data_IF_485704966584
#
_entry.id   IF_485704966584
#
_cell.length_a   1.000
_cell.length_b   1.000
_cell.length_c   1.000
_cell.angle_alpha   90.00
_cell.angle_beta   90.00
_cell.angle_gamma   90.00
#
_symmetry.space_group_name_H-M   'P 1'
#
loop_
_entity.id
_entity.type
_entity.pdbx_description
1 polymer ?
#
# COMPACT_ATOMS: atom_id res chain seq x y z
N UNK A 1 -10.89 2.44 66.06
CA UNK A 1 -11.88 2.09 64.96
C UNK A 1 -10.86 1.10 63.72
N UNK A 2 -10.75 0.34 63.92
CA UNK A 2 -9.99 -0.94 63.26
C UNK A 2 -10.44 -1.45 61.96
N UNK A 3 -10.28 -0.57 60.64
CA UNK A 3 -11.19 -0.70 59.34
C UNK A 3 -10.71 -2.41 59.51
N UNK A 4 -11.31 -3.22 58.80
CA UNK A 4 -11.03 -5.20 58.44
C UNK A 4 -11.40 -4.79 56.97
N UNK A 5 -9.89 -4.81 56.55
CA UNK A 5 -9.68 -4.98 55.08
C UNK A 5 -10.49 -6.50 54.25
N UNK A 6 -11.31 -6.43 53.67
CA UNK A 6 -11.92 -7.50 53.23
C UNK A 6 -11.16 -8.34 51.87
N UNK A 7 -10.52 -9.29 52.24
CA UNK A 7 -9.69 -9.97 51.11
C UNK A 7 -10.64 -10.37 49.96
N UNK A 8 -9.98 -10.70 48.91
CA UNK A 8 -10.50 -11.58 48.22
C UNK A 8 -11.22 -13.25 48.22
N UNK A 9 -12.17 -13.51 48.16
CA UNK A 9 -12.52 -15.12 48.13
C UNK A 9 -11.56 -15.65 47.01
N UNK A 10 -11.05 -16.96 47.14
CA UNK A 10 -11.22 -18.29 45.82
C UNK A 10 -11.81 -17.96 44.59
N UNK A 11 -13.42 -18.37 45.20
CA UNK A 11 -14.49 -18.50 44.13
C UNK A 11 -14.44 -17.39 43.48
N UNK A 12 -14.07 -16.14 44.01
CA UNK A 12 -13.87 -14.74 42.97
C UNK A 12 -13.24 -14.53 42.02
N UNK A 13 -11.69 -15.34 42.17
CA UNK A 13 -10.55 -15.03 41.49
C UNK A 13 -10.24 -16.32 40.42
N UNK A 14 -11.79 -17.13 40.62
CA UNK A 14 -11.74 -18.81 39.86
C UNK A 14 -12.82 -18.07 38.69
N UNK A 15 -13.89 -17.29 39.24
CA UNK A 15 -14.73 -16.77 38.54
C UNK A 15 -14.05 -15.83 36.96
N UNK A 16 -13.46 -14.45 37.69
CA UNK A 16 -12.47 -13.72 36.94
C UNK A 16 -11.71 -14.19 36.08
N UNK A 17 -10.61 -14.93 35.88
CA UNK A 17 -9.84 -15.98 35.39
C UNK A 17 -11.22 -17.05 34.36
N UNK A 18 -12.04 -17.44 34.71
CA UNK A 18 -13.57 -18.01 33.54
C UNK A 18 -13.61 -16.79 32.88
N UNK A 19 -14.25 -15.79 33.32
CA UNK A 19 -14.44 -14.65 32.36
C UNK A 19 -13.77 -13.67 31.10
N UNK A 20 -12.18 -13.77 31.75
CA UNK A 20 -11.17 -13.74 31.09
C UNK A 20 -11.09 -14.46 29.85
N UNK A 21 -10.87 -15.75 30.30
CA UNK A 21 -10.67 -16.85 29.13
C UNK A 21 -11.56 -16.68 27.92
N UNK A 22 -12.78 -16.78 28.45
CA UNK A 22 -14.02 -16.48 27.27
C UNK A 22 -14.06 -15.33 26.56
N UNK A 23 -13.43 -13.88 27.37
CA UNK A 23 -13.99 -12.58 26.82
C UNK A 23 -12.71 -12.88 25.81
N UNK A 24 -11.34 -12.94 26.11
CA UNK A 24 -10.29 -13.20 25.09
C UNK A 24 -10.28 -13.92 24.11
N UNK A 25 -11.43 -15.29 24.14
CA UNK A 25 -11.23 -16.08 22.83
C UNK A 25 -12.15 -15.52 21.42
N UNK A 26 -13.69 -14.68 22.42
CA UNK A 26 -14.60 -13.65 21.46
C UNK A 26 -13.81 -12.82 20.93
N UNK A 27 -13.12 -11.87 21.63
CA UNK A 27 -12.03 -10.96 20.92
C UNK A 27 -11.38 -11.32 19.46
N UNK A 28 -10.57 -12.43 20.05
CA UNK A 28 -9.73 -12.60 18.53
C UNK A 28 -10.82 -12.76 17.56
N UNK A 29 -12.10 -13.77 17.33
CA UNK A 29 -12.73 -13.76 16.15
C UNK A 29 -13.44 -12.34 15.75
N UNK A 30 -13.29 -11.26 16.70
CA UNK A 30 -14.09 -9.84 16.26
C UNK A 30 -12.86 -9.03 15.54
N UNK A 31 -11.58 -9.40 15.91
CA UNK A 31 -10.81 -8.36 15.19
C UNK A 31 -10.07 -8.69 14.00
N UNK A 32 -10.63 -9.84 13.32
CA UNK A 32 -10.38 -9.95 11.77
C UNK A 32 -8.30 -9.42 11.53
N UNK A 33 -7.63 -10.15 12.23
CA UNK A 33 -6.29 -9.60 11.49
C UNK A 33 -5.81 -9.73 10.52
N UNK A 34 -6.63 -9.91 9.52
CA UNK A 34 -6.18 -10.54 8.19
C UNK A 34 -6.64 -8.98 7.75
N UNK A 35 -8.00 -8.51 7.85
CA UNK A 35 -8.74 -7.41 7.43
C UNK A 35 -7.85 -6.60 8.12
N UNK A 36 -6.98 -6.45 8.47
CA UNK A 36 -6.60 -4.77 9.27
C UNK A 36 -4.76 -5.19 8.46
N UNK A 37 -4.15 -6.52 8.44
CA UNK A 37 -3.34 -6.27 7.23
C UNK A 37 -3.40 -6.12 5.62
N UNK A 38 -4.80 -6.39 4.87
CA UNK A 38 -5.19 -6.15 3.84
C UNK A 38 -5.20 -4.11 4.17
N UNK A 39 -5.83 -3.46 5.49
CA UNK A 39 -5.96 -2.55 5.15
C UNK A 39 -4.73 -1.32 5.03
N UNK A 40 -3.80 -1.64 6.36
CA UNK A 40 -2.44 -1.36 5.84
C UNK A 40 -1.74 -1.43 4.26
N UNK A 41 -1.77 -2.82 3.82
CA UNK A 41 -1.47 -2.93 2.55
C UNK A 41 -1.91 -1.76 1.73
N UNK A 42 -3.36 -1.65 1.65
CA UNK A 42 -4.02 -0.67 0.99
C UNK A 42 -3.69 0.83 1.08
N UNK A 43 -3.35 1.04 2.48
CA UNK A 43 -2.96 2.36 2.72
C UNK A 43 -1.59 2.51 2.23
N UNK A 44 -0.84 1.27 2.23
CA UNK A 44 0.61 1.72 1.73
C UNK A 44 0.79 2.03 -0.11
N UNK A 45 -0.20 1.10 -0.66
CA UNK A 45 -0.90 1.41 -2.22
C UNK A 45 -1.13 2.89 -1.93
N UNK A 46 -1.64 3.34 -1.72
CA UNK A 46 -2.22 4.79 -1.73
C UNK A 46 -1.29 5.70 -1.80
N UNK A 47 -0.44 5.68 -1.01
CA UNK A 47 0.81 6.39 -1.10
C UNK A 47 1.78 6.09 -2.20
N UNK A 48 1.33 4.98 -2.97
CA UNK A 48 3.08 5.10 -3.72
C UNK A 48 1.73 4.77 -4.67
N UNK A 49 1.36 4.56 -4.96
CA UNK A 49 0.39 5.46 -6.52
C UNK A 49 0.05 6.99 -6.30
N UNK A 50 0.59 7.89 -5.14
CA UNK A 50 0.30 8.77 -5.40
C UNK A 50 1.94 9.60 -5.48
N UNK A 51 2.92 8.79 -4.83
CA UNK A 51 3.96 9.11 -4.67
C UNK A 51 4.65 8.96 -6.42
N UNK A 52 4.90 8.02 -7.46
CA UNK A 52 4.67 7.63 -8.33
C UNK A 52 3.94 8.46 -9.20
N UNK A 53 2.86 9.20 -8.87
CA UNK A 53 1.76 9.94 -9.80
C UNK A 53 2.45 11.57 -9.63
N UNK A 54 2.79 12.17 -8.26
CA UNK A 54 3.63 13.26 -7.83
C UNK A 54 4.90 13.44 -8.57
N UNK A 55 5.69 12.02 -8.55
CA UNK A 55 7.18 11.96 -9.68
C UNK A 55 6.96 12.45 -10.61
N UNK A 56 6.08 11.71 -11.29
CA UNK A 56 5.73 12.39 -12.73
C UNK A 56 5.15 13.83 -13.33
N UNK A 57 4.76 14.19 -12.34
CA UNK A 57 3.72 15.70 -12.71
C UNK A 57 4.87 16.62 -12.35
N UNK A 58 6.02 15.99 -11.46
CA UNK A 58 7.57 17.38 -11.15
C UNK A 58 8.38 16.77 -12.40
N UNK A 59 8.28 15.41 -13.12
CA UNK A 59 8.78 15.70 -14.19
C UNK A 59 8.57 16.15 -15.84
N UNK A 60 7.13 16.21 -15.43
CA UNK A 60 6.05 16.93 -16.33
C UNK A 60 6.12 18.72 -16.07
N UNK A 61 6.49 19.29 -14.89
CA UNK A 61 6.70 20.42 -14.71
C UNK A 61 7.95 20.80 -15.08
N UNK A 62 9.11 20.15 -14.76
CA UNK A 62 10.49 20.32 -15.72
C UNK A 62 10.98 20.53 -16.91
N UNK A 63 10.44 19.21 -17.59
CA UNK A 63 10.18 18.82 -18.83
C UNK A 63 9.35 19.78 -19.67
N UNK A 64 8.73 21.05 -19.37
CA UNK A 64 8.26 21.95 -20.12
C UNK A 64 6.31 21.31 -20.25
N UNK A 65 5.90 20.41 -19.66
CA UNK A 65 4.49 19.63 -19.65
C UNK A 65 4.74 18.42 -20.52
N UNK A 66 6.15 18.23 -21.04
CA UNK A 66 6.37 16.81 -22.11
C UNK A 66 6.70 15.64 -20.43
N UNK A 67 5.75 14.59 -20.86
CA UNK A 67 5.42 13.29 -20.21
C UNK A 67 6.50 12.14 -20.08
N UNK A 68 7.05 11.15 -19.39
CA UNK A 68 7.58 10.03 -19.58
C UNK A 68 7.32 9.71 -20.90
N UNK A 69 8.29 9.09 -22.10
CA UNK A 69 7.56 8.93 -23.46
C UNK A 69 7.37 7.71 -23.56
N UNK A 70 8.19 6.59 -22.69
CA UNK A 70 7.29 4.90 -22.39
C UNK A 70 5.82 5.33 -22.03
N UNK A 71 5.39 6.30 -21.32
CA UNK A 71 3.68 5.88 -20.89
C UNK A 71 2.90 6.02 -21.94
N UNK A 72 2.04 4.73 -22.26
CA UNK A 72 1.32 4.83 -23.50
C UNK A 72 -0.65 5.05 -23.10
N UNK A 73 -1.38 4.75 -23.96
CA UNK A 73 -2.52 4.92 -24.11
C UNK A 73 -3.55 3.79 -23.32
N UNK A 74 -2.45 2.73 -22.62
CA UNK A 74 -2.73 1.51 -22.30
C UNK A 74 -2.48 1.20 -21.28
N UNK A 75 -3.43 0.81 -19.89
CA UNK A 75 -2.74 0.15 -18.70
C UNK A 75 -1.72 -0.81 -18.44
N UNK A 76 -0.44 -0.66 -17.79
CA UNK A 76 0.52 -1.33 -18.26
C UNK A 76 1.22 -1.62 -16.81
N UNK A 77 1.92 -2.53 -16.64
CA UNK A 77 2.90 -2.58 -15.40
C UNK A 77 4.02 -1.60 -15.37
N UNK A 78 4.54 -1.05 -14.76
CA UNK A 78 6.21 -0.50 -14.35
C UNK A 78 6.90 -1.15 -13.75
N UNK A 79 7.75 -1.45 -15.15
CA UNK A 79 9.25 -2.14 -15.04
C UNK A 79 10.42 -2.06 -15.49
N UNK A 80 11.10 -2.89 -15.88
CA UNK A 80 12.88 -2.48 -16.89
C UNK A 80 12.18 -3.90 -17.55
N UNK A 81 11.29 -4.76 -17.57
CA UNK A 81 11.13 -5.88 -18.25
C UNK A 81 10.65 -5.63 -20.05
N UNK A 82 10.84 -6.68 -20.12
CA UNK A 82 9.79 -6.82 -22.13
C UNK A 82 8.58 -6.52 -22.02
N UNK A 83 7.71 -5.23 -22.88
CA UNK A 83 6.48 -4.97 -22.68
C UNK A 83 6.18 -4.57 -21.39
N UNK A 84 6.74 -3.77 -20.78
CA UNK A 84 6.42 -2.92 -19.30
C UNK A 84 6.72 -1.80 -19.56
N UNK A 85 6.80 -0.76 -19.08
CA UNK A 85 6.34 0.56 -18.38
C UNK A 85 8.05 1.35 -18.05
N UNK A 86 9.15 1.19 -18.58
CA UNK A 86 10.02 1.85 -18.23
C UNK A 86 9.66 3.28 -17.56
N UNK A 87 9.95 3.94 -16.60
CA UNK A 87 10.15 4.78 -16.23
C UNK A 87 11.26 5.66 -14.96
N UNK A 88 11.98 4.70 -14.71
CA UNK A 88 12.66 4.33 -13.08
C UNK A 88 13.88 6.04 -13.69
N UNK A 89 14.56 5.82 -15.07
CA UNK A 89 15.57 6.50 -15.58
C UNK A 89 14.89 8.06 -15.83
N UNK A 90 13.65 7.94 -15.69
CA UNK A 90 13.37 9.66 -15.96
C UNK A 90 12.89 10.14 -14.58
N UNK A 91 12.48 8.96 -13.65
CA UNK A 91 11.88 9.61 -11.78
C UNK A 91 12.91 10.13 -11.15
N UNK A 92 13.72 8.40 -11.26
CA UNK A 92 14.77 8.14 -10.03
C UNK A 92 16.86 8.77 -10.43
N UNK A 93 17.00 9.29 -9.84
CA UNK A 93 17.00 9.53 -8.23
C UNK A 93 16.45 10.97 -7.98
N UNK A 94 15.62 12.32 -8.74
CA UNK A 94 15.44 13.24 -9.32
C UNK A 94 14.28 13.67 -8.47
N UNK A 95 13.33 12.91 -8.62
CA UNK A 95 11.71 12.66 -8.52
C UNK A 95 11.49 12.16 -7.72
N UNK A 96 12.18 11.00 -7.55
CA UNK A 96 11.50 9.98 -6.13
C UNK A 96 12.78 9.11 -5.83
N UNK A 97 13.37 8.86 -4.67
CA UNK A 97 14.55 8.60 -4.33
C UNK A 97 14.56 6.64 -4.50
N UNK A 98 13.41 6.65 -5.24
CA UNK A 98 13.59 4.83 -5.30
C UNK A 98 11.84 4.85 -5.71
N UNK A 99 11.64 3.92 -6.92
CA UNK A 99 9.99 3.31 -7.37
C UNK A 99 9.85 2.35 -6.05
N UNK A 100 8.26 2.81 -5.50
CA UNK A 100 7.73 1.60 -4.43
C UNK A 100 7.30 0.43 -5.39
N UNK A 101 7.26 -0.26 -4.54
CA UNK A 101 6.71 -1.85 -4.70
C UNK A 101 5.35 -2.27 -4.24
N UNK A 102 4.23 -3.05 -4.68
CA UNK A 102 3.24 -3.29 -4.13
C UNK A 102 3.74 -4.53 -2.94
N UNK A 103 3.05 -4.47 -1.76
CA UNK A 103 3.62 -5.13 -0.47
C UNK A 103 3.48 -6.39 -0.46
N UNK A 104 2.67 -6.81 -2.00
CA UNK A 104 1.82 -8.41 -1.89
C UNK A 104 1.96 -9.21 -3.32
N UNK A 105 2.56 -8.10 -4.39
CA UNK A 105 2.79 -9.16 -5.25
C UNK A 105 4.02 -9.32 -5.48
N UNK A 106 4.04 -11.03 -5.47
CA UNK A 106 5.44 -11.72 -5.57
C UNK A 106 6.41 -11.56 -6.87
N UNK A 107 5.83 -10.48 -7.91
CA UNK A 107 6.62 -9.98 -8.85
C UNK A 107 7.28 -8.87 -8.03
N UNK A 108 6.69 -8.21 -7.53
CA UNK A 108 7.30 -6.96 -7.59
C UNK A 108 8.36 -6.84 -7.03
N UNK A 109 9.05 -5.94 -7.34
CA UNK A 109 11.23 -5.86 -6.80
C UNK A 109 11.34 -4.96 -7.35
N UNK A 110 12.77 -4.06 -6.48
CA UNK A 110 13.28 -3.25 -6.96
C UNK A 110 13.92 -3.49 -6.38
N UNK A 111 15.49 -3.32 -7.16
CA UNK A 111 16.78 -3.46 -6.90
C UNK A 111 17.27 -2.16 -7.28
N UNK A 112 17.58 -1.81 -8.40
CA UNK A 112 17.63 -0.76 -9.64
C UNK A 112 16.79 -0.32 -10.26
N UNK A 113 17.49 0.71 -11.22
CA UNK A 113 17.12 1.36 -12.59
C UNK A 113 16.49 0.36 -13.52
N UNK A 114 17.51 -0.45 -13.75
CA UNK A 114 17.74 -1.70 -14.31
C UNK A 114 16.91 -3.23 -14.10
N UNK A 115 17.02 -3.62 -13.03
CA UNK A 115 15.73 -4.80 -12.24
C UNK A 115 14.99 -4.01 -11.63
N UNK A 116 13.47 -4.41 -11.83
CA UNK A 116 12.44 -3.75 -10.91
C UNK A 116 11.00 -4.09 -11.99
N UNK A 117 10.31 -4.35 -11.14
CA UNK A 117 9.05 -4.57 -11.53
C UNK A 117 8.39 -3.82 -10.47
N UNK A 118 7.28 -2.50 -10.57
CA UNK A 118 6.50 -2.10 -9.07
C UNK A 118 5.04 -2.77 -9.05
N UNK A 119 4.52 -3.53 -9.23
CA UNK A 119 3.17 -4.39 -9.66
C UNK A 119 2.49 -3.32 -9.54
N UNK A 120 2.47 -1.86 -9.75
CA UNK A 120 1.64 -0.63 -10.43
C UNK A 120 1.64 -0.37 -11.74
N UNK A 121 0.03 0.00 -12.23
CA UNK A 121 0.32 0.11 -13.68
C UNK A 121 -0.06 1.60 -13.77
N UNK A 122 0.39 2.30 -15.09
CA UNK A 122 0.35 3.51 -15.49
C UNK A 122 -0.21 3.46 -16.77
N UNK A 123 -1.19 4.36 -16.94
CA UNK A 123 -2.06 4.90 -18.33
C UNK A 123 -2.19 6.61 -18.31
N UNK A 124 -2.32 7.07 -19.77
CA UNK A 124 -2.03 8.14 -20.22
C UNK A 124 -3.41 8.16 -20.72
N UNK A 125 -4.41 9.00 -20.49
CA UNK A 125 -5.86 9.14 -20.94
C UNK A 125 -5.58 10.60 -22.46
N UNK A 126 -6.46 10.11 -23.01
CA UNK A 126 -6.79 11.53 -24.18
C UNK A 126 -6.52 12.65 -23.88
N UNK A 127 -6.68 13.00 -22.12
CA UNK A 127 -6.69 14.17 -22.29
C UNK A 127 -5.44 14.61 -21.38
N UNK A 128 -4.53 13.50 -21.65
CA UNK A 128 -2.40 13.79 -21.45
C UNK A 128 -2.82 13.58 -19.86
N UNK A 129 -3.95 12.68 -19.50
CA UNK A 129 -3.77 13.22 -17.79
C UNK A 129 -3.45 11.32 -17.40
N UNK A 130 -2.40 11.81 -16.27
CA UNK A 130 -1.78 10.39 -16.02
C UNK A 130 -2.73 9.78 -14.77
N UNK A 131 -3.03 8.52 -14.70
CA UNK A 131 -3.68 7.78 -13.98
C UNK A 131 -2.81 6.67 -13.80
N UNK A 132 -2.51 6.29 -12.22
CA UNK A 132 -1.85 5.18 -11.72
C UNK A 132 -2.53 4.58 -10.86
N UNK A 133 -2.52 2.96 -11.05
CA UNK A 133 -3.01 2.24 -10.05
C UNK A 133 -2.37 1.00 -9.50
N UNK A 134 -2.98 0.72 -8.35
CA UNK A 134 -2.95 -0.67 -7.78
C UNK A 134 -3.34 -1.75 -7.95
N UNK A 135 -3.48 -2.81 -8.77
CA UNK A 135 -4.28 -3.41 -9.60
C UNK A 135 -4.54 -4.51 -8.48
N UNK A 136 -3.61 -4.98 -7.85
CA UNK A 136 -3.69 -5.91 -6.40
C UNK A 136 -4.34 -5.49 -5.10
N UNK A 137 -5.39 -4.48 -5.58
CA UNK A 137 -6.01 -3.67 -4.41
C UNK A 137 -6.99 -5.04 -3.36
N UNK A 138 -7.08 -4.49 -1.90
CA UNK A 138 -7.50 -5.66 -1.27
C UNK A 138 -8.73 -5.62 -0.75
N UNK A 139 -9.39 -6.49 -0.25
CA UNK A 139 -11.00 -6.48 0.35
C UNK A 139 -11.66 -5.57 -1.28
N UNK A 140 -11.36 -5.83 -2.17
CA UNK A 140 -12.24 -5.36 -3.18
C UNK A 140 -12.41 -3.89 -3.77
N UNK A 141 -11.40 -2.95 -3.38
CA UNK A 141 -11.12 -1.92 -3.32
C UNK A 141 -10.23 -1.53 -4.92
N UNK A 142 -10.22 -0.35 -5.00
CA UNK A 142 -10.02 0.53 -6.57
C UNK A 142 -9.12 1.07 -5.96
N UNK A 143 -8.19 1.15 -6.33
CA UNK A 143 -6.99 2.13 -5.54
C UNK A 143 -6.25 2.67 -6.78
N UNK A 144 -6.40 4.06 -7.09
CA UNK A 144 -6.09 4.83 -8.81
C UNK A 144 -6.22 6.05 -8.02
N UNK A 145 -5.33 6.89 -8.66
CA UNK A 145 -4.79 8.25 -8.49
C UNK A 145 -4.80 8.47 -10.10
N UNK A 146 -5.58 9.66 -10.21
CA UNK A 146 -5.06 10.84 -11.79
C UNK A 146 -5.03 12.13 -11.59
N UNK A 147 -4.16 12.47 -12.32
CA UNK A 147 -3.58 14.15 -12.25
C UNK A 147 -3.36 15.01 -13.51
#
# INVERSE_FOLDING_TARGET
MKNRTKGFTLIEVLLVIVIIAILAGIVLIAVNPGRQVSQANNTQRRSDVTAILNGIHQYAIDNRGALPASITAVATDMGSGVGLIDICSDLVPTYIAALPVDPTDAAATYTDCTDYNTGYTVIKTADDRITVAAPTAELGEAIAVTR
#
